data_IF_543318754136
#
_entry.id   IF_543318754136
#
_cell.length_a   1.000
_cell.length_b   1.000
_cell.length_c   1.000
_cell.angle_alpha   90.00
_cell.angle_beta   90.00
_cell.angle_gamma   90.00
#
_symmetry.space_group_name_H-M   'P 1'
#
loop_
_entity.id
_entity.type
_entity.pdbx_description
1 polymer ?
#
# COMPACT_ATOMS: atom_id res chain seq x y z
N UNK A 1 -66.54 61.03 -55.70
CA UNK A 1 -65.01 61.01 -54.69
C UNK A 1 -65.59 59.58 -53.50
N UNK A 2 -65.09 58.87 -53.91
CA UNK A 2 -64.60 57.12 -53.64
C UNK A 2 -63.62 57.26 -52.30
N UNK A 3 -63.16 57.24 -51.63
CA UNK A 3 -62.50 56.73 -50.61
C UNK A 3 -62.20 55.22 -50.25
N UNK A 4 -61.21 54.80 -50.60
CA UNK A 4 -60.75 53.51 -50.47
C UNK A 4 -60.23 52.99 -48.78
N UNK A 5 -60.94 52.18 -48.59
CA UNK A 5 -60.25 51.89 -46.86
C UNK A 5 -58.79 51.23 -46.80
N UNK A 6 -58.26 52.08 -45.91
CA UNK A 6 -56.95 51.44 -45.23
C UNK A 6 -56.83 50.26 -44.20
N UNK A 7 -55.78 49.18 -45.43
CA UNK A 7 -55.78 48.25 -44.10
C UNK A 7 -54.39 47.74 -43.56
N UNK A 8 -54.94 48.47 -41.96
CA UNK A 8 -54.22 48.24 -41.20
C UNK A 8 -53.74 46.82 -40.95
N UNK A 9 -52.66 46.43 -41.12
CA UNK A 9 -52.01 44.27 -40.45
C UNK A 9 -51.39 44.72 -39.28
N UNK A 10 -52.10 44.13 -38.30
CA UNK A 10 -51.51 44.04 -36.87
C UNK A 10 -51.00 43.43 -37.22
N UNK A 11 -49.46 43.16 -36.70
CA UNK A 11 -48.58 42.50 -36.64
C UNK A 11 -48.49 41.56 -35.12
N UNK A 12 -49.33 41.38 -35.02
CA UNK A 12 -49.43 40.08 -33.51
C UNK A 12 -49.00 38.85 -33.24
N UNK A 13 -47.98 38.50 -34.92
CA UNK A 13 -47.82 36.99 -34.52
C UNK A 13 -46.36 37.01 -33.72
N UNK A 14 -45.63 37.82 -33.94
CA UNK A 14 -44.03 37.87 -33.73
C UNK A 14 -43.92 37.72 -32.08
N UNK A 15 -44.37 38.83 -31.18
CA UNK A 15 -44.17 38.52 -29.88
C UNK A 15 -44.71 37.29 -29.10
N UNK A 16 -45.82 36.29 -29.32
CA UNK A 16 -46.05 35.19 -29.00
C UNK A 16 -45.00 34.18 -29.32
N UNK A 17 -44.27 34.38 -29.86
CA UNK A 17 -43.41 33.22 -30.28
C UNK A 17 -41.94 33.42 -29.67
N UNK A 18 -41.69 34.64 -29.64
CA UNK A 18 -40.30 34.95 -28.83
C UNK A 18 -40.45 35.12 -27.34
N UNK A 19 -41.57 34.76 -26.55
CA UNK A 19 -41.48 34.86 -25.04
C UNK A 19 -41.71 33.10 -25.31
N UNK A 20 -42.65 32.99 -26.06
CA UNK A 20 -42.56 31.36 -25.80
C UNK A 20 -41.06 30.53 -25.73
N UNK A 21 -40.35 31.17 -26.67
CA UNK A 21 -38.63 30.38 -26.98
C UNK A 21 -37.83 30.69 -25.40
N UNK A 22 -37.90 31.93 -24.92
CA UNK A 22 -37.98 32.36 -23.95
C UNK A 22 -37.89 31.61 -22.69
N UNK A 23 -39.31 31.02 -22.52
CA UNK A 23 -39.65 30.13 -21.38
C UNK A 23 -39.05 28.92 -21.71
N UNK A 24 -39.04 28.27 -22.79
CA UNK A 24 -38.68 27.04 -23.10
C UNK A 24 -37.49 27.11 -23.03
N UNK A 25 -36.32 28.22 -23.07
CA UNK A 25 -34.79 28.26 -22.58
C UNK A 25 -34.65 28.07 -21.15
N UNK A 26 -35.83 29.01 -20.81
CA UNK A 26 -35.45 28.98 -19.09
C UNK A 26 -35.91 27.87 -18.37
N UNK A 27 -36.65 26.89 -19.06
CA UNK A 27 -36.87 25.55 -18.61
C UNK A 27 -35.98 24.54 -18.95
N UNK A 28 -34.99 24.91 -20.32
CA UNK A 28 -34.09 23.77 -20.01
C UNK A 28 -33.00 24.49 -19.22
N UNK A 29 -32.63 25.49 -19.31
CA UNK A 29 -31.58 26.13 -17.95
C UNK A 29 -31.85 25.30 -16.63
N UNK A 30 -32.82 25.61 -16.27
CA UNK A 30 -33.44 24.75 -15.38
C UNK A 30 -33.26 23.43 -14.79
N UNK A 31 -34.19 22.81 -15.79
CA UNK A 31 -34.01 21.25 -15.74
C UNK A 31 -32.20 20.91 -15.88
N UNK A 32 -31.23 21.81 -17.31
CA UNK A 32 -29.78 21.35 -16.89
C UNK A 32 -28.87 21.88 -15.66
N UNK A 33 -29.65 22.50 -14.58
CA UNK A 33 -29.29 22.76 -13.40
C UNK A 33 -29.35 21.75 -12.36
N UNK A 34 -30.93 21.57 -12.32
CA UNK A 34 -31.16 20.63 -11.48
C UNK A 34 -30.32 19.15 -11.82
N UNK A 35 -30.41 19.01 -13.20
CA UNK A 35 -29.33 18.14 -13.47
C UNK A 35 -27.90 17.43 -12.88
N UNK A 36 -27.54 18.62 -13.21
CA UNK A 36 -25.60 18.93 -12.63
C UNK A 36 -26.01 18.58 -11.55
N UNK A 37 -26.64 19.24 -10.59
CA UNK A 37 -26.74 19.08 -8.49
C UNK A 37 -26.93 17.65 -8.69
N UNK A 38 -28.01 17.04 -8.67
CA UNK A 38 -27.99 15.97 -8.99
C UNK A 38 -26.61 14.87 -8.87
N UNK A 39 -26.31 15.09 -10.22
CA UNK A 39 -25.13 14.34 -10.60
C UNK A 39 -24.07 14.38 -9.43
N UNK A 40 -23.88 15.79 -8.96
CA UNK A 40 -22.47 16.61 -7.25
C UNK A 40 -22.65 15.57 -6.86
N UNK A 41 -24.14 16.08 -6.13
CA UNK A 41 -24.78 15.48 -5.24
C UNK A 41 -24.53 13.35 -5.28
N UNK A 42 -25.10 12.71 -6.16
CA UNK A 42 -24.89 11.51 -6.48
C UNK A 42 -23.11 10.84 -6.61
N UNK A 43 -22.86 12.06 -6.90
CA UNK A 43 -20.78 11.62 -7.02
C UNK A 43 -20.05 12.15 -5.25
N UNK A 44 -20.42 12.97 -4.88
CA UNK A 44 -20.48 13.02 -3.42
C UNK A 44 -20.74 11.84 -2.54
N UNK A 45 -22.27 11.61 -2.83
CA UNK A 45 -22.96 10.29 -1.71
C UNK A 45 -22.18 9.17 -2.01
N UNK A 46 -21.40 8.85 -3.19
CA UNK A 46 -20.88 7.59 -3.90
C UNK A 46 -19.31 7.73 -3.22
N UNK A 47 -18.84 8.58 -2.95
CA UNK A 47 -17.44 9.12 -2.84
C UNK A 47 -17.64 8.88 -0.72
N UNK A 48 -18.41 9.24 -0.26
CA UNK A 48 -19.27 9.31 0.88
C UNK A 48 -19.25 7.77 1.19
N UNK A 49 -19.96 7.01 0.49
CA UNK A 49 -20.35 5.41 0.81
C UNK A 49 -18.83 4.51 0.61
N UNK A 50 -17.90 5.05 -0.15
CA UNK A 50 -17.05 3.93 -0.71
C UNK A 50 -16.38 4.08 0.27
N UNK A 51 -15.58 5.09 0.79
CA UNK A 51 -14.90 5.44 2.53
C UNK A 51 -15.45 5.19 3.59
N UNK A 52 -16.68 5.19 3.84
CA UNK A 52 -17.42 4.85 4.59
C UNK A 52 -17.26 2.95 5.00
N UNK A 53 -16.99 2.19 4.25
CA UNK A 53 -17.47 0.96 3.89
C UNK A 53 -16.09 -0.04 4.09
N UNK A 54 -14.67 1.03 4.38
CA UNK A 54 -13.26 1.04 4.67
C UNK A 54 -12.61 1.31 5.79
N UNK A 55 -12.35 0.11 6.21
CA UNK A 55 -10.83 0.83 7.26
C UNK A 55 -9.44 0.66 6.59
N UNK A 56 -8.63 1.10 7.66
CA UNK A 56 -6.94 0.74 6.33
C UNK A 56 -6.37 0.80 8.12
N UNK A 57 -5.57 -0.47 7.79
CA UNK A 57 -4.84 -0.83 8.46
C UNK A 57 -3.37 -0.09 8.86
N UNK A 58 -3.16 0.44 9.49
CA UNK A 58 -1.78 1.53 9.15
C UNK A 58 -0.74 0.57 9.87
N UNK A 59 0.42 0.35 9.27
CA UNK A 59 1.70 -0.10 10.03
C UNK A 59 2.40 0.51 10.67
N UNK A 60 3.63 1.06 11.43
CA UNK A 60 4.31 1.94 12.15
C UNK A 60 5.73 0.36 12.57
N UNK A 61 6.62 0.97 11.91
CA UNK A 61 7.58 0.37 12.08
C UNK A 61 8.99 1.39 12.64
N UNK A 62 9.23 1.02 13.58
CA UNK A 62 10.80 1.42 13.56
C UNK A 62 11.43 0.61 13.41
N UNK A 63 12.61 1.19 12.76
CA UNK A 63 13.94 0.30 12.26
C UNK A 63 15.01 1.16 13.57
N UNK A 64 15.85 0.39 14.22
CA UNK A 64 17.10 0.19 14.53
C UNK A 64 18.10 0.41 13.42
N UNK A 65 18.73 1.81 13.09
CA UNK A 65 20.04 2.02 12.35
C UNK A 65 21.48 1.30 12.87
N UNK A 66 21.11 1.73 14.42
CA UNK A 66 22.75 1.33 15.09
C UNK A 66 22.89 -0.29 14.81
N UNK A 67 21.34 -1.41 15.28
CA UNK A 67 21.71 -2.45 15.03
C UNK A 67 21.77 -3.06 13.56
N UNK A 68 21.26 -2.13 12.48
CA UNK A 68 21.95 -2.87 11.20
C UNK A 68 23.44 -2.56 10.89
N UNK A 69 24.11 -1.28 11.14
CA UNK A 69 25.64 -1.16 11.50
C UNK A 69 25.94 -2.36 11.83
N UNK A 70 25.78 -3.32 12.55
CA UNK A 70 26.44 -4.63 13.32
C UNK A 70 26.65 -5.92 12.32
N UNK A 71 25.46 -5.15 11.38
CA UNK A 71 25.73 -6.46 10.43
C UNK A 71 27.17 -6.29 8.83
N UNK A 72 27.45 -7.30 8.17
CA UNK A 72 29.07 -7.08 7.71
C UNK A 72 28.82 -5.74 6.71
N UNK A 73 27.37 -5.68 6.29
CA UNK A 73 26.84 -4.64 4.88
C UNK A 73 25.95 -3.57 5.46
N UNK A 74 26.28 -3.80 6.59
CA UNK A 74 25.76 -2.20 7.05
C UNK A 74 24.46 -1.67 6.17
N UNK A 75 24.16 -2.46 6.14
CA UNK A 75 22.24 -2.29 4.51
C UNK A 75 20.95 -2.09 5.35
N UNK A 76 20.15 -1.47 5.22
CA UNK A 76 18.77 -1.76 5.60
C UNK A 76 18.31 -3.19 5.59
N UNK A 77 17.31 -3.75 6.91
CA UNK A 77 16.75 -4.92 6.37
C UNK A 77 15.99 -5.02 4.95
N UNK A 78 15.96 -6.35 4.54
CA UNK A 78 14.81 -6.69 3.60
C UNK A 78 13.72 -6.99 4.24
N UNK A 79 12.36 -6.69 3.93
CA UNK A 79 11.28 -7.18 5.00
C UNK A 79 10.19 -7.29 3.86
N UNK A 80 8.90 -8.22 3.85
CA UNK A 80 7.80 -7.67 3.24
C UNK A 80 6.67 -7.55 4.52
N UNK A 81 5.03 -7.27 4.28
CA UNK A 81 4.26 -7.05 4.92
C UNK A 81 2.97 -7.95 4.21
N UNK A 82 2.40 -8.48 4.85
CA UNK A 82 0.93 -9.10 3.73
C UNK A 82 -0.02 -9.58 5.13
N UNK A 83 -1.26 -9.28 4.43
CA UNK A 83 -2.34 -9.27 5.22
C UNK A 83 -2.60 -10.70 4.31
N UNK A 84 -3.06 -11.73 5.12
CA UNK A 84 -4.07 -13.14 5.56
C UNK A 84 -4.98 -13.37 5.60
N UNK A 85 -6.45 -12.90 4.78
CA UNK A 85 -7.95 -13.36 5.16
C UNK A 85 -8.20 -14.83 5.94
N UNK A 86 -8.81 -14.68 7.36
CA UNK A 86 -8.79 -15.55 8.21
C UNK A 86 -10.09 -16.56 7.29
N UNK A 87 -10.95 -15.73 6.66
CA UNK A 87 -12.19 -16.57 6.14
C UNK A 87 -12.38 -17.47 4.88
N UNK A 88 -11.25 -16.78 3.61
CA UNK A 88 -10.97 -16.99 2.09
C UNK A 88 -9.78 -17.75 2.30
N UNK A 89 -8.58 -17.23 3.07
CA UNK A 89 -7.45 -17.52 3.23
C UNK A 89 -6.25 -16.49 1.63
N UNK A 90 -7.41 -15.57 1.45
CA UNK A 90 -6.49 -14.42 0.31
C UNK A 90 -5.33 -13.51 0.85
N UNK A 91 -4.56 -13.85 0.37
CA UNK A 91 -3.31 -12.62 0.57
C UNK A 91 -3.43 -11.55 -0.16
N UNK A 92 -2.97 -10.84 0.79
CA UNK A 92 -3.02 -8.81 -0.10
C UNK A 92 -1.66 -8.61 0.50
N UNK A 93 -1.06 -8.29 -0.31
CA UNK A 93 0.25 -8.29 -0.24
C UNK A 93 0.02 -6.16 0.26
N UNK A 94 0.71 -5.95 1.17
CA UNK A 94 1.09 -4.57 1.67
C UNK A 94 2.52 -3.64 1.14
N UNK A 95 3.14 -4.34 1.52
CA UNK A 95 4.94 -3.96 1.10
C UNK A 95 5.60 -4.81 0.76
N UNK A 96 6.77 -4.59 0.33
CA UNK A 96 7.70 -4.95 0.09
C UNK A 96 9.02 -4.31 -0.15
N UNK A 97 9.74 -4.99 -0.01
CA UNK A 97 11.51 -4.19 -0.42
C UNK A 97 12.14 -4.28 -1.77
N UNK A 98 12.49 -3.75 -2.34
CA UNK A 98 12.48 -3.69 -3.34
C UNK A 98 13.45 -4.62 -4.26
N UNK A 99 14.25 -5.00 -3.52
CA UNK A 99 15.36 -6.46 -3.88
C UNK A 99 14.01 -7.60 -4.04
N UNK A 100 13.63 -7.63 -3.49
CA UNK A 100 12.57 -8.91 -2.53
C UNK A 100 11.72 -9.08 -3.57
N UNK A 101 11.07 -8.10 -3.74
CA UNK A 101 9.59 -7.38 -4.74
C UNK A 101 9.82 -7.94 -5.93
N UNK A 102 11.41 -7.51 -6.42
CA UNK A 102 11.33 -6.72 -8.05
C UNK A 102 12.11 -8.64 -8.35
N UNK A 103 13.08 -9.56 -7.30
CA UNK A 103 14.10 -10.45 -8.23
C UNK A 103 15.81 -10.03 -8.23
N UNK A 104 15.50 -8.53 -8.05
CA UNK A 104 16.88 -7.63 -8.71
C UNK A 104 17.94 -7.59 -7.91
N UNK A 105 18.88 -8.54 -7.17
CA UNK A 105 19.71 -8.64 -6.17
C UNK A 105 21.04 -8.10 -7.11
N UNK A 106 20.88 -7.66 -7.69
CA UNK A 106 22.56 -7.26 -8.49
C UNK A 106 23.44 -8.21 -9.36
N UNK A 107 22.81 -8.60 -10.10
CA UNK A 107 23.11 -9.97 -11.06
C UNK A 107 23.15 -11.19 -10.36
N UNK A 108 22.87 -11.11 -8.87
CA UNK A 108 21.66 -12.53 -8.56
C UNK A 108 20.56 -12.82 -9.00
N UNK A 109 20.10 -13.89 -9.94
CA UNK A 109 18.81 -14.02 -9.95
C UNK A 109 18.02 -14.39 -8.70
N UNK A 110 17.01 -14.03 -8.29
CA UNK A 110 16.23 -14.21 -7.15
C UNK A 110 17.22 -15.04 -6.02
N UNK A 111 16.68 -14.15 -4.53
CA UNK A 111 17.35 -14.78 -3.34
C UNK A 111 16.20 -15.38 -2.44
N UNK A 112 15.63 -16.70 -2.69
CA UNK A 112 14.72 -16.70 -1.94
C UNK A 112 14.91 -16.90 -0.15
N UNK A 113 16.25 -17.06 0.05
CA UNK A 113 16.54 -17.15 1.57
C UNK A 113 16.58 -16.17 1.86
N UNK A 114 16.23 -15.35 1.23
CA UNK A 114 16.30 -13.57 2.17
C UNK A 114 14.84 -13.46 2.82
N UNK A 115 14.11 -13.89 2.13
CA UNK A 115 12.57 -13.81 2.94
C UNK A 115 11.68 -15.30 2.46
N UNK A 116 12.07 -16.54 2.83
CA UNK A 116 12.12 -17.51 2.59
C UNK A 116 9.96 -17.98 2.63
N UNK A 117 9.20 -16.88 4.08
CA UNK A 117 7.74 -17.59 3.77
C UNK A 117 7.20 -16.73 2.64
N UNK A 118 7.90 -15.10 2.91
CA UNK A 118 7.15 -14.37 1.46
C UNK A 118 6.82 -15.03 -0.13
N UNK A 119 9.00 -15.37 -0.32
CA UNK A 119 9.08 -15.71 -1.54
C UNK A 119 7.79 -17.33 -1.85
N UNK A 120 7.65 -18.00 -0.81
CA UNK A 120 6.83 -19.08 -1.45
C UNK A 120 5.29 -18.58 -1.36
N UNK A 121 4.59 -17.51 -0.55
CA UNK A 121 3.64 -17.03 0.04
C UNK A 121 2.93 -15.84 -1.95
N UNK A 122 4.05 -15.40 -2.30
CA UNK A 122 4.38 -14.57 -3.16
C UNK A 122 4.02 -15.42 -4.86
N UNK A 123 4.98 -16.12 -4.94
CA UNK A 123 4.94 -17.66 -6.11
C UNK A 123 3.22 -18.11 -5.89
N UNK A 124 2.84 -18.52 -5.25
CA UNK A 124 1.71 -19.19 -5.46
C UNK A 124 0.29 -17.98 -5.33
N UNK A 125 0.56 -16.88 -5.15
CA UNK A 125 -0.56 -15.84 -5.77
C UNK A 125 -0.20 -15.46 -6.70
N UNK A 126 0.95 -15.22 -7.17
CA UNK A 126 1.30 -14.93 -8.77
C UNK A 126 0.62 -15.71 -9.76
N UNK A 127 0.33 -16.86 -9.25
CA UNK A 127 -0.46 -18.13 -10.27
C UNK A 127 -1.72 -17.92 -10.52
N UNK A 128 -2.40 -17.17 -9.47
CA UNK A 128 -3.97 -16.70 -9.42
C UNK A 128 -3.70 -15.45 -10.00
N UNK A 129 -3.16 -14.70 -9.43
CA UNK A 129 -3.53 -13.07 -9.92
C UNK A 129 -3.26 -12.29 -11.32
N UNK A 130 -1.99 -13.08 -11.85
CA UNK A 130 -1.63 -12.26 -13.25
C UNK A 130 -0.11 -11.77 -12.67
N UNK A 131 0.83 -11.15 -13.20
CA UNK A 131 2.12 -10.29 -13.39
C UNK A 131 1.38 -9.14 -13.14
N UNK A 132 0.32 -7.98 -13.25
CA UNK A 132 0.37 -6.54 -12.68
C UNK A 132 -0.28 -6.24 -11.52
N UNK A 133 -0.77 -7.33 -10.70
CA UNK A 133 -1.24 -7.28 -9.27
C UNK A 133 -0.32 -7.01 -7.97
N UNK A 134 1.04 -7.69 -8.39
CA UNK A 134 1.93 -7.73 -7.36
C UNK A 134 2.47 -6.84 -6.64
N UNK A 135 2.33 -6.69 -5.72
CA UNK A 135 2.95 -6.12 -4.92
C UNK A 135 3.73 -4.70 -4.68
N UNK A 136 3.38 -3.39 -4.01
CA UNK A 136 3.62 -2.43 -4.05
C UNK A 136 4.77 -2.81 -3.73
N UNK A 137 5.72 -2.85 -4.09
CA UNK A 137 7.21 -2.83 -4.04
C UNK A 137 7.53 -1.16 -3.95
N UNK A 138 8.63 -1.11 -3.04
CA UNK A 138 8.62 0.39 -2.56
C UNK A 138 10.83 0.26 -2.09
N UNK A 139 11.30 1.30 -2.48
CA UNK A 139 13.04 1.73 -2.39
C UNK A 139 13.16 1.12 -0.63
N UNK A 140 14.09 0.26 -0.21
CA UNK A 140 14.38 -0.40 1.31
C UNK A 140 14.22 1.37 2.19
N UNK A 141 13.43 1.22 2.98
CA UNK A 141 13.44 2.68 3.94
C UNK A 141 14.85 3.04 4.30
N UNK A 142 15.22 4.09 4.51
CA UNK A 142 16.45 4.48 5.00
C UNK A 142 16.20 5.54 6.53
N UNK A 143 14.60 5.20 6.08
CA UNK A 143 14.65 6.18 7.39
C UNK A 143 14.19 5.57 8.50
N UNK A 144 14.00 6.07 10.02
CA UNK A 144 14.30 5.32 10.93
C UNK A 144 13.10 4.88 10.99
N UNK A 145 11.92 5.31 10.73
CA UNK A 145 10.35 5.18 10.86
C UNK A 145 9.80 4.93 9.38
N UNK A 146 9.11 3.46 9.37
CA UNK A 146 8.64 3.44 8.08
C UNK A 146 6.94 3.25 8.51
N UNK A 147 6.06 3.77 7.31
CA UNK A 147 4.78 3.74 7.69
C UNK A 147 4.16 3.62 6.40
N UNK A 148 3.43 2.68 6.82
CA UNK A 148 2.28 2.06 5.22
C UNK A 148 1.19 1.22 6.02
N UNK A 149 -0.09 1.63 4.74
CA UNK A 149 -1.29 1.67 5.35
C UNK A 149 -1.76 0.14 3.98
N UNK A 150 -2.78 -0.38 4.84
CA UNK A 150 -3.29 -1.30 3.34
C UNK A 150 -5.18 -1.12 3.87
N UNK A 151 -6.02 -1.34 2.65
CA UNK A 151 -7.26 -1.43 2.92
C UNK A 151 -8.23 -2.14 3.15
N UNK A 152 -9.15 -2.22 4.24
CA UNK A 152 -9.62 -3.63 4.57
C UNK A 152 -10.81 -3.51 4.74
N UNK A 153 -12.08 -4.90 5.07
CA UNK A 153 -13.31 -4.09 5.07
C UNK A 153 -13.30 -3.80 6.20
N UNK A 154 -14.27 -3.43 6.90
CA UNK A 154 -14.81 -3.02 8.82
C UNK A 154 -14.99 -4.50 9.00
N UNK A 155 -14.91 -5.20 10.29
CA UNK A 155 -15.10 -6.28 10.72
C UNK A 155 -14.94 -7.51 10.24
N UNK A 156 -14.00 -7.17 9.29
CA UNK A 156 -12.81 -8.80 8.93
C UNK A 156 -12.32 -9.06 9.42
N UNK A 157 -11.72 -10.39 9.72
CA UNK A 157 -10.53 -10.66 10.36
C UNK A 157 -9.33 -11.39 9.82
N UNK A 158 -8.37 -10.99 9.63
CA UNK A 158 -7.04 -11.09 9.16
C UNK A 158 -5.84 -11.38 10.16
N UNK A 159 -4.81 -12.33 9.55
CA UNK A 159 -3.33 -12.57 10.31
C UNK A 159 -2.02 -11.36 9.43
N UNK A 160 -2.03 -10.87 10.11
CA UNK A 160 -0.83 -9.66 9.96
C UNK A 160 0.33 -10.45 9.70
N UNK A 161 1.34 -10.40 9.04
CA UNK A 161 2.92 -11.32 8.75
C UNK A 161 3.61 -10.13 8.66
N UNK A 162 4.72 -10.28 9.22
CA UNK A 162 5.54 -9.10 8.88
C UNK A 162 7.33 -10.42 8.34
N UNK A 163 7.79 -10.64 7.37
CA UNK A 163 9.28 -10.78 7.42
C UNK A 163 10.32 -10.30 7.31
N UNK A 164 11.12 -10.50 7.85
CA UNK A 164 12.34 -9.09 7.54
C UNK A 164 13.61 -10.25 7.78
N UNK A 165 14.60 -9.88 7.29
CA UNK A 165 16.26 -10.81 7.02
C UNK A 165 17.26 -9.33 7.23
N UNK A 166 18.24 -9.43 7.80
CA UNK A 166 19.23 -8.59 7.70
C UNK A 166 20.55 -9.11 7.35
N UNK A 167 20.78 -9.10 5.86
CA UNK A 167 22.14 -9.46 5.42
C UNK A 167 23.39 -9.40 6.03
N UNK A 168 23.97 -10.57 6.54
CA UNK A 168 26.03 -10.41 7.28
C UNK A 168 25.09 -9.94 8.18
N UNK A 169 24.43 -10.15 9.09
CA UNK A 169 24.81 -10.55 10.40
C UNK A 169 25.00 -11.65 11.05
N UNK A 170 25.67 -12.16 11.06
CA UNK A 170 26.54 -13.25 11.39
C UNK A 170 26.61 -13.55 13.10
N UNK A 171 26.39 -14.92 13.43
CA UNK A 171 26.87 -15.08 14.98
C UNK A 171 27.48 -16.70 14.65
N UNK A 172 27.84 -17.26 15.55
CA UNK A 172 28.40 -18.14 16.38
C UNK A 172 27.19 -19.45 15.13
N UNK A 173 26.32 -19.23 15.86
CA UNK A 173 24.60 -20.03 15.26
C UNK A 173 24.83 -20.28 13.33
N UNK A 174 25.44 -18.94 13.22
CA UNK A 174 25.14 -18.74 11.54
C UNK A 174 26.01 -18.19 11.06
N UNK A 175 27.25 -18.71 10.50
CA UNK A 175 28.52 -17.98 10.46
C UNK A 175 28.57 -17.99 8.85
N UNK A 176 28.96 -17.19 8.59
CA UNK A 176 29.15 -17.21 7.10
C UNK A 176 30.49 -18.28 6.13
N UNK A 177 30.96 -19.28 6.78
CA UNK A 177 31.28 -20.33 6.76
C UNK A 177 31.34 -21.04 7.49
N UNK A 178 30.74 -22.21 7.21
CA UNK A 178 30.17 -23.15 8.56
C UNK A 178 31.56 -24.11 8.34
N UNK A 179 32.23 -24.44 9.40
CA UNK A 179 33.80 -25.44 9.28
C UNK A 179 33.60 -26.75 9.33
N UNK A 180 31.90 -26.88 9.91
CA UNK A 180 31.05 -28.20 10.02
C UNK A 180 30.86 -29.15 8.36
N UNK A 181 30.26 -28.27 7.65
CA UNK A 181 29.12 -28.55 6.98
C UNK A 181 30.55 -28.34 5.31
N UNK A 182 31.63 -27.97 5.78
CA UNK A 182 32.04 -26.49 4.85
C UNK A 182 31.57 -26.30 3.56
N UNK A 183 29.74 -25.55 3.95
CA UNK A 183 29.59 -24.61 3.37
C UNK A 183 29.54 -23.14 3.28
N UNK A 184 29.72 -22.61 2.66
CA UNK A 184 29.93 -21.08 2.81
C UNK A 184 27.79 -20.61 2.47
N UNK A 185 27.36 -19.50 3.13
CA UNK A 185 26.32 -19.00 3.35
C UNK A 185 26.20 -17.89 1.40
N UNK A 186 26.31 -18.72 0.72
CA UNK A 186 26.42 -17.90 -0.91
C UNK A 186 25.39 -16.57 -1.55
N UNK A 187 24.20 -16.49 -0.36
CA UNK A 187 23.19 -15.33 -0.69
C UNK A 187 23.97 -13.62 0.42
N UNK A 188 24.81 -14.77 1.76
CA UNK A 188 25.28 -13.60 2.50
C UNK A 188 23.45 -13.05 3.33
N UNK A 189 23.15 -14.15 3.80
CA UNK A 189 21.76 -13.80 4.34
C UNK A 189 21.84 -13.81 6.09
N UNK A 190 22.87 -14.38 6.94
CA UNK A 190 23.15 -14.46 8.25
C UNK A 190 22.42 -15.39 8.57
N UNK A 191 21.55 -13.98 9.75
CA UNK A 191 20.40 -15.16 10.26
C UNK A 191 19.32 -15.04 9.99
N UNK A 192 18.70 -16.63 9.92
CA UNK A 192 17.65 -16.64 9.74
C UNK A 192 16.42 -15.21 8.98
N UNK A 193 15.49 -15.18 8.27
CA UNK A 193 14.87 -14.39 8.44
C UNK A 193 13.36 -14.56 10.00
N UNK A 194 13.58 -13.58 10.55
CA UNK A 194 12.66 -13.10 11.40
C UNK A 194 10.66 -13.80 10.85
N UNK A 195 10.02 -13.42 11.23
CA UNK A 195 8.70 -13.69 11.56
C UNK A 195 7.87 -13.54 12.00
N UNK A 196 6.67 -12.24 12.39
CA UNK A 196 6.34 -11.19 13.00
C UNK A 196 4.63 -11.72 12.77
N UNK A 197 3.34 -11.97 13.83
CA UNK A 197 2.40 -12.27 13.36
C UNK A 197 1.29 -11.74 14.20
N UNK A 198 0.73 -11.16 14.03
CA UNK A 198 -0.60 -10.96 14.86
C UNK A 198 -2.17 -11.14 14.38
N UNK A 199 -3.08 -11.62 15.21
CA UNK A 199 -4.56 -11.54 14.50
C UNK A 199 -5.26 -10.43 14.46
N UNK A 200 -5.78 -9.33 13.74
CA UNK A 200 -6.71 -8.66 13.81
C UNK A 200 -8.08 -8.67 13.65
N UNK A 201 -8.61 -7.88 13.64
CA UNK A 201 -9.95 -7.59 13.87
C UNK A 201 -10.09 -6.12 13.16
N UNK A 202 -10.67 -5.88 12.17
CA UNK A 202 -10.70 -4.76 11.27
C UNK A 202 -11.59 -3.59 11.85
N UNK A 203 -11.44 -3.57 12.98
CA UNK A 203 -12.56 -2.45 13.95
C UNK A 203 -11.52 -1.11 14.13
N UNK A 204 -12.02 0.06 13.59
CA UNK A 204 -11.29 1.51 13.90
C UNK A 204 -10.94 1.49 15.75
N UNK A 205 -9.91 2.61 15.70
CA UNK A 205 -9.29 2.26 16.98
C UNK A 205 -8.81 1.02 17.71
N UNK A 206 -8.79 0.09 17.50
CA UNK A 206 -7.96 -1.05 17.88
C UNK A 206 -6.33 -1.14 17.42
N UNK A 207 -5.63 -1.25 18.62
CA UNK A 207 -4.27 -1.43 17.87
C UNK A 207 -3.64 -2.83 18.21
N UNK A 208 -2.37 -2.99 17.67
CA UNK A 208 -2.10 -4.39 17.85
C UNK A 208 -0.31 -4.23 17.85
N UNK A 209 0.07 -5.58 18.74
CA UNK A 209 1.89 -5.05 18.49
C UNK A 209 2.11 -6.97 18.46
N UNK A 210 2.23 -6.75 16.68
CA UNK A 210 2.92 -8.05 16.37
C UNK A 210 4.40 -8.69 17.25
N UNK A 211 4.28 -9.74 17.12
CA UNK A 211 5.61 -10.41 17.95
C UNK A 211 6.52 -11.57 17.14
N UNK A 212 7.51 -11.71 17.28
CA UNK A 212 8.11 -12.48 16.88
C UNK A 212 8.16 -13.82 17.26
N UNK A 213 6.97 -14.80 15.99
CA UNK A 213 7.12 -16.07 16.90
C UNK A 213 7.68 -17.13 15.67
N UNK A 214 8.51 -16.77 14.68
CA UNK A 214 8.93 -17.87 14.25
C UNK A 214 10.31 -17.53 13.33
N UNK A 215 11.01 -18.14 12.89
CA UNK A 215 12.02 -18.00 12.24
C UNK A 215 11.61 -18.73 10.74
N UNK A 216 11.66 -18.27 9.40
CA UNK A 216 11.50 -18.57 8.28
C UNK A 216 13.33 -19.17 7.67
N UNK A 217 12.88 -20.21 7.26
CA UNK A 217 14.23 -20.86 6.75
C UNK A 217 13.78 -21.09 5.10
N UNK A 218 14.50 -20.83 4.37
CA UNK A 218 14.66 -21.90 2.74
C UNK A 218 15.49 -22.89 3.18
N UNK A 219 14.98 -23.70 2.97
CA UNK A 219 15.80 -25.59 3.00
C UNK A 219 15.20 -25.94 1.15
N UNK A 220 15.94 -26.13 0.31
CA UNK A 220 15.72 -26.99 -0.95
C UNK A 220 14.94 -26.85 -1.95
N UNK A 221 14.33 -25.48 -1.56
CA UNK A 221 12.95 -25.52 -2.97
C UNK A 221 11.69 -24.87 -1.61
N UNK A 222 11.90 -25.31 -0.71
CA UNK A 222 11.04 -25.03 0.26
C UNK A 222 10.97 -24.00 1.39
N UNK A 223 10.21 -23.42 1.99
CA UNK A 223 10.36 -22.64 3.44
C UNK A 223 10.08 -23.45 4.84
N UNK A 224 10.93 -23.55 5.36
CA UNK A 224 10.75 -24.11 7.05
C UNK A 224 10.69 -23.17 8.10
N UNK A 225 9.53 -23.43 9.21
CA UNK A 225 9.08 -22.28 9.78
C UNK A 225 9.75 -23.30 10.90
N UNK A 226 10.27 -22.54 11.95
CA UNK A 226 10.91 -23.03 13.23
C UNK A 226 10.18 -22.22 14.35
N UNK A 227 10.10 -22.19 15.78
CA UNK A 227 10.10 -21.56 16.70
C UNK A 227 11.15 -20.71 16.84
N UNK A 228 10.96 -19.36 17.21
CA UNK A 228 12.19 -18.46 17.85
C UNK A 228 12.59 -18.68 18.91
N UNK A 229 14.13 -18.85 18.58
CA UNK A 229 15.19 -18.85 19.65
C UNK A 229 16.29 -18.16 20.29
N UNK A 230 16.80 -18.13 21.17
CA UNK A 230 17.82 -17.63 21.53
C UNK A 230 19.32 -17.61 20.25
N UNK A 231 19.08 -18.30 19.54
CA UNK A 231 20.45 -18.30 18.63
C UNK A 231 20.24 -17.19 17.40
N UNK A 232 19.37 -16.52 17.82
CA UNK A 232 18.81 -15.31 16.86
C UNK A 232 19.55 -13.90 18.08
N UNK A 233 20.51 -13.35 17.72
CA UNK A 233 21.30 -12.17 18.18
C UNK A 233 21.36 -10.94 17.79
N UNK A 234 21.89 -10.48 16.53
CA UNK A 234 21.22 -8.72 16.25
C UNK A 234 19.76 -9.08 15.50
N UNK A 235 19.44 -9.88 14.59
CA UNK A 235 18.33 -9.63 14.26
C UNK A 235 16.62 -9.25 14.73
N UNK A 236 17.28 -9.87 16.07
CA UNK A 236 15.89 -9.20 17.08
C UNK A 236 15.81 -7.50 17.42
N UNK A 237 16.53 -7.19 17.32
CA UNK A 237 16.80 -5.81 17.50
C UNK A 237 16.58 -4.54 16.33
N UNK A 238 16.49 -5.62 15.06
CA UNK A 238 15.80 -4.66 13.68
C UNK A 238 14.99 -3.51 13.47
N UNK A 239 13.73 -4.44 14.35
CA UNK A 239 12.45 -3.55 14.41
C UNK A 239 12.35 -3.75 15.37
N UNK A 240 12.59 -2.53 16.53
CA UNK A 240 12.60 -2.37 17.66
C UNK A 240 11.18 -1.85 18.64
N UNK A 241 10.36 -1.65 17.74
CA UNK A 241 9.04 -1.11 17.19
C UNK A 241 8.17 -1.53 16.84
N UNK A 242 6.97 -2.09 17.18
CA UNK A 242 6.29 -2.46 15.69
C UNK A 242 4.99 -2.58 15.94
N UNK A 243 4.18 -1.55 15.50
CA UNK A 243 2.48 -1.20 16.10
C UNK A 243 1.62 -0.95 14.78
N UNK A 244 0.31 -1.76 14.85
CA UNK A 244 -0.86 -1.30 13.94
C UNK A 244 -1.74 -1.15 14.63
N UNK A 245 -2.62 -0.45 13.75
CA UNK A 245 -3.73 1.07 14.19
C UNK A 245 -4.76 0.82 13.02
N UNK A 246 -6.03 0.55 13.37
CA UNK A 246 -7.33 0.24 12.76
C UNK A 246 -7.57 2.00 12.36
N UNK A 247 -7.30 2.55 11.04
CA UNK A 247 -7.52 3.84 11.23
C UNK A 247 -8.95 4.01 10.03
N UNK A 248 -9.60 5.01 10.25
CA UNK A 248 -10.72 5.45 9.02
C UNK A 248 -9.79 6.10 7.88
N UNK A 249 -10.03 5.49 6.54
CA UNK A 249 -9.71 6.56 5.70
C UNK A 249 -10.11 7.74 5.35
N UNK A 250 -8.90 8.89 5.38
CA UNK A 250 -9.14 10.13 5.25
C UNK A 250 -9.88 10.07 3.94
N UNK A 251 -10.80 10.80 3.55
CA UNK A 251 -11.69 11.75 2.19
C UNK A 251 -10.09 12.10 1.79
N UNK A 252 -9.76 11.17 -0.05
CA UNK A 252 -8.87 11.61 -0.93
C UNK A 252 -9.59 13.02 -1.90
N UNK A 253 -9.57 13.92 -0.45
CA UNK A 253 -9.62 15.77 -1.15
C UNK A 253 -7.82 15.43 -1.20
N UNK A 254 -7.50 15.72 -2.86
CA UNK A 254 -6.45 16.14 -3.47
C UNK A 254 -5.78 16.77 -2.69
N UNK A 255 -4.55 15.92 -2.22
CA UNK A 255 -4.01 16.56 -0.87
C UNK A 255 -3.18 17.67 -1.87
N UNK A 256 -3.28 18.58 -1.83
CA UNK A 256 -2.63 19.74 -2.77
C UNK A 256 -1.04 19.73 -1.99
N UNK A 257 -0.83 19.79 -0.98
CA UNK A 257 0.49 19.85 0.12
C UNK A 257 1.87 18.99 -0.72
N UNK A 258 1.47 17.64 -1.45
CA UNK A 258 2.31 17.32 -2.02
C UNK A 258 2.66 17.81 -3.47
N UNK A 259 2.44 18.48 -4.09
CA UNK A 259 2.52 19.10 -5.49
C UNK A 259 3.43 20.35 -4.93
N UNK A 260 2.95 21.31 -3.87
CA UNK A 260 3.85 22.16 -3.60
C UNK A 260 5.45 22.16 -3.26
N UNK A 261 5.22 20.70 -2.56
CA UNK A 261 6.50 19.99 -2.12
C UNK A 261 7.37 19.47 -3.06
N UNK A 262 6.87 18.65 -4.15
CA UNK A 262 7.16 18.57 -5.46
C UNK A 262 8.02 19.37 -6.68
N UNK A 263 7.35 20.89 -6.06
CA UNK A 263 7.49 21.92 -7.40
C UNK A 263 8.57 22.57 -6.49
N UNK A 264 8.95 23.02 -4.81
CA UNK A 264 9.76 23.16 -4.31
C UNK A 264 11.38 22.50 -4.64
N UNK A 265 10.96 21.11 -4.77
CA UNK A 265 12.55 20.19 -4.52
C UNK A 265 13.16 20.29 -6.52
N UNK A 266 11.87 20.37 -7.23
CA UNK A 266 12.31 20.76 -8.35
C UNK A 266 12.87 21.75 -9.24
N UNK A 267 12.70 23.11 -8.11
CA UNK A 267 13.15 24.28 -8.36
C UNK A 267 14.50 24.24 -7.77
N UNK A 268 14.84 23.71 -7.02
CA UNK A 268 16.03 23.78 -6.28
C UNK A 268 16.97 22.78 -6.62
N UNK A 269 16.70 21.55 -7.89
CA UNK A 269 17.48 21.13 -8.60
C UNK A 269 18.08 21.46 -9.69
N UNK A 270 17.37 22.88 -10.28
CA UNK A 270 17.34 23.75 -11.00
C UNK A 270 18.60 24.78 -11.16
N UNK A 271 18.34 25.24 -9.49
CA UNK A 271 19.44 26.02 -9.50
C UNK A 271 21.03 25.44 -8.96
N UNK A 272 21.26 24.04 -9.36
CA UNK A 272 22.65 23.66 -9.22
C UNK A 272 23.09 23.29 -10.36
#
# INVERSE_FOLDING_TARGET
MTRLPVWTTEFTGENINLDKEKNIRGKIYLLSGIAITLLLASSIWYVIRRTEDRVQVEFNIHINKKACYLSTFSEPPQFAIWLENLSNKDIQPVFVTYRAGTGDWEGKPDVPSALPRWNSVSRENIKVAGEDEIAISGATPRADFFRVRAEVRPGSEWICWIEMNLAGDYNEFYPQFNQVTLQEDEYACGQPALLYRTDIEAMEGLKYTPQTILLSIWNNGSNDLIPFDSTITTAQNIFDEISLEIVKPKPKIVDLSNIEQQDILKTENEKI
#
